data_IF_886417609711
#
_entry.id   IF_886417609711
#
_cell.length_a   1.000
_cell.length_b   1.000
_cell.length_c   1.000
_cell.angle_alpha   90.00
_cell.angle_beta   90.00
_cell.angle_gamma   90.00
#
_symmetry.space_group_name_H-M   'P 1'
#
loop_
_entity.id
_entity.type
_entity.pdbx_description
1 polymer ?
#
# COMPACT_ATOMS: atom_id res chain seq x y z
N UNK A 1 -5.17 24.83 -15.82
CA UNK A 1 -3.76 24.13 -14.34
C UNK A 1 -4.74 22.88 -14.01
N UNK A 2 -4.20 21.66 -14.70
CA UNK A 2 -4.91 20.63 -14.60
C UNK A 2 -4.14 19.23 -14.29
N UNK A 3 -3.80 19.19 -12.73
CA UNK A 3 -3.04 17.90 -12.59
C UNK A 3 -4.24 17.50 -11.33
N UNK A 4 -5.06 17.08 -11.24
CA UNK A 4 -5.68 16.32 -10.57
C UNK A 4 -5.41 14.68 -9.84
N UNK A 5 -4.56 15.73 -8.77
CA UNK A 5 -4.07 13.55 -8.48
C UNK A 5 -5.34 13.99 -7.20
N UNK A 6 -5.27 12.70 -6.33
CA UNK A 6 -6.21 13.03 -5.31
C UNK A 6 -5.18 13.40 -3.88
N UNK A 7 -4.15 13.82 -3.84
CA UNK A 7 -2.85 14.70 -3.28
C UNK A 7 -3.51 16.42 -3.50
N UNK A 8 -3.74 16.70 -4.76
CA UNK A 8 -3.76 17.97 -4.86
C UNK A 8 -5.09 17.85 -4.37
N UNK A 9 -6.03 17.00 -4.58
CA UNK A 9 -7.83 17.44 -3.83
C UNK A 9 -7.58 17.54 -2.53
N UNK A 10 -6.91 16.86 -2.00
CA UNK A 10 -7.18 16.61 -0.28
C UNK A 10 -6.53 18.31 0.23
N UNK A 11 -5.41 18.76 -0.48
CA UNK A 11 -4.85 19.93 -0.05
C UNK A 11 -5.91 20.58 -0.38
N UNK A 12 -6.46 20.99 -1.51
CA UNK A 12 -7.58 21.86 -1.78
C UNK A 12 -8.22 21.49 -0.62
N UNK A 13 -9.14 20.80 -0.23
CA UNK A 13 -10.49 20.66 0.29
C UNK A 13 -9.59 21.30 2.02
N UNK A 14 -8.35 21.31 2.33
CA UNK A 14 -7.66 21.55 3.73
C UNK A 14 -7.94 23.51 3.49
N UNK A 15 -7.64 23.86 2.51
CA UNK A 15 -7.63 25.38 2.40
C UNK A 15 -9.10 25.95 2.34
N UNK A 16 -9.99 25.51 1.53
CA UNK A 16 -11.20 26.09 1.13
C UNK A 16 -12.27 24.51 1.43
N UNK A 17 -12.53 24.14 2.56
CA UNK A 17 -13.30 23.25 2.83
C UNK A 17 -14.40 23.52 2.48
N UNK A 18 -15.51 24.54 2.42
CA UNK A 18 -16.73 25.12 2.72
C UNK A 18 -17.22 24.73 0.53
N UNK A 19 -15.87 25.04 -0.29
CA UNK A 19 -15.98 24.71 -1.56
C UNK A 19 -16.37 23.13 -1.82
N UNK A 20 -16.04 22.77 -1.38
CA UNK A 20 -16.14 20.71 -1.63
C UNK A 20 -16.71 20.46 -0.34
N UNK A 21 -17.24 20.62 0.69
CA UNK A 21 -17.73 20.10 1.89
C UNK A 21 -18.78 20.93 2.48
N UNK A 22 -19.83 20.46 2.41
CA UNK A 22 -21.07 20.85 3.03
C UNK A 22 -21.24 21.64 4.63
N UNK A 23 -20.25 20.62 5.37
CA UNK A 23 -19.67 20.78 7.07
C UNK A 23 -18.17 20.02 7.15
N UNK A 24 -17.57 20.58 8.14
CA UNK A 24 -16.02 20.12 8.10
C UNK A 24 -15.89 19.01 9.10
N UNK A 25 -16.30 18.04 8.89
CA UNK A 25 -16.59 16.70 9.47
C UNK A 25 -16.36 15.79 8.54
N UNK A 26 -15.63 14.54 9.85
CA UNK A 26 -14.48 13.53 9.08
C UNK A 26 -15.28 12.38 8.40
N UNK A 27 -16.90 12.56 8.76
CA UNK A 27 -17.55 11.72 7.22
C UNK A 27 -17.97 12.24 6.09
N UNK A 28 -18.18 13.57 5.95
CA UNK A 28 -18.18 14.27 4.92
C UNK A 28 -16.99 14.92 4.05
N UNK A 29 -15.45 14.40 4.84
CA UNK A 29 -14.97 14.18 3.95
C UNK A 29 -14.55 12.83 3.51
N UNK A 30 -14.77 11.70 4.03
CA UNK A 30 -14.79 10.65 3.66
C UNK A 30 -15.79 10.33 2.39
N UNK A 31 -16.52 10.69 2.70
CA UNK A 31 -17.65 10.35 1.45
C UNK A 31 -17.34 11.27 0.65
N UNK A 32 -16.64 12.41 0.49
CA UNK A 32 -16.05 12.81 -0.53
C UNK A 32 -15.19 12.31 -1.42
N UNK A 33 -14.22 12.31 -0.60
CA UNK A 33 -12.85 11.30 -1.14
C UNK A 33 -13.13 10.06 -1.88
N UNK A 34 -14.11 9.08 -0.70
CA UNK A 34 -14.89 7.72 -1.23
C UNK A 34 -15.37 8.23 -2.99
N UNK A 35 -16.29 9.46 -2.98
CA UNK A 35 -17.34 9.31 -4.77
C UNK A 35 -15.96 9.94 -5.30
N UNK A 36 -14.49 10.89 -5.11
CA UNK A 36 -13.90 11.35 -6.17
C UNK A 36 -13.03 10.19 -6.50
N UNK A 37 -12.96 9.06 -5.81
CA UNK A 37 -12.03 7.52 -6.08
C UNK A 37 -12.48 6.26 -6.92
N UNK A 38 -14.48 6.66 -6.59
CA UNK A 38 -15.28 5.82 -7.38
C UNK A 38 -15.54 6.51 -9.08
N UNK A 39 -15.36 7.68 -9.28
CA UNK A 39 -15.65 8.25 -9.99
C UNK A 39 -13.67 8.45 -11.14
N UNK A 40 -13.17 8.24 -10.54
CA UNK A 40 -11.55 8.09 -11.09
C UNK A 40 -11.29 6.67 -11.88
N UNK A 41 -10.92 6.68 -12.74
CA UNK A 41 -11.23 4.96 -13.51
C UNK A 41 -9.68 4.59 -12.65
N UNK A 42 -9.66 3.58 -12.09
CA UNK A 42 -8.17 3.29 -11.59
C UNK A 42 -7.42 3.11 -13.45
N UNK A 43 -6.37 4.10 -13.21
CA UNK A 43 -5.31 4.07 -14.54
C UNK A 43 -4.93 2.87 -13.29
N UNK A 44 -4.65 1.39 -14.31
CA UNK A 44 -3.37 0.36 -13.84
C UNK A 44 -2.14 1.12 -14.28
N UNK A 45 -1.76 1.40 -13.18
CA UNK A 45 -0.42 2.05 -12.42
C UNK A 45 0.61 0.67 -12.93
N UNK A 46 1.74 1.30 -13.96
CA UNK A 46 2.45 0.75 -14.16
C UNK A 46 3.88 1.01 -13.32
N UNK A 47 4.00 0.78 -11.74
CA UNK A 47 5.07 0.67 -11.25
C UNK A 47 4.33 0.96 -9.91
N UNK A 48 5.72 1.37 -8.97
CA UNK A 48 5.21 1.70 -7.21
C UNK A 48 4.98 3.07 -7.12
N UNK A 49 3.87 3.02 -6.14
CA UNK A 49 3.88 4.00 -5.43
C UNK A 49 2.83 4.35 -3.89
N UNK A 50 3.67 5.90 -3.19
CA UNK A 50 2.63 5.17 -1.60
C UNK A 50 1.54 6.22 -1.63
N UNK A 51 0.46 5.78 -2.83
CA UNK A 51 -0.57 6.90 -2.94
C UNK A 51 -1.82 6.38 -1.46
N UNK A 52 -2.85 7.27 -1.53
CA UNK A 52 -3.55 7.35 -0.82
C UNK A 52 -4.21 6.38 -0.42
N UNK A 53 -4.19 4.98 -0.80
CA UNK A 53 -4.36 3.83 -0.38
C UNK A 53 -3.76 3.22 0.92
N UNK A 54 -2.17 3.76 1.17
CA UNK A 54 -1.65 3.82 2.03
C UNK A 54 -1.88 4.23 3.27
N UNK A 55 -2.39 5.69 3.20
CA UNK A 55 -3.16 6.20 4.20
C UNK A 55 -3.70 5.01 5.17
N UNK A 56 -4.80 4.00 4.67
CA UNK A 56 -5.48 3.42 5.69
C UNK A 56 -4.15 2.73 6.84
N UNK A 57 -3.19 2.41 5.66
CA UNK A 57 -2.55 1.28 6.79
C UNK A 57 -1.31 1.65 7.17
N UNK A 58 -0.94 3.48 7.18
CA UNK A 58 -0.65 4.03 7.77
C UNK A 58 -1.00 4.62 9.13
N UNK A 59 -2.35 5.18 9.15
CA UNK A 59 -3.43 5.20 10.06
C UNK A 59 -3.30 4.09 11.53
N UNK A 60 -3.97 2.95 10.69
CA UNK A 60 -3.95 1.87 11.37
C UNK A 60 -2.64 1.26 12.34
N UNK A 61 -1.15 1.60 11.91
CA UNK A 61 -0.10 1.38 12.48
C UNK A 61 -0.14 2.52 13.10
N UNK A 62 -0.66 3.96 12.87
CA UNK A 62 -0.32 5.25 14.07
C UNK A 62 -0.91 5.02 15.19
N UNK A 63 -1.80 4.44 14.97
CA UNK A 63 -2.78 4.27 16.42
C UNK A 63 -2.72 2.77 17.01
N UNK A 64 -2.20 1.89 16.24
CA UNK A 64 -1.65 0.63 16.56
C UNK A 64 -2.96 -0.43 16.59
N UNK A 65 -3.86 -0.08 15.83
CA UNK A 65 -5.12 -1.45 15.18
C UNK A 65 -4.44 -2.57 14.94
N UNK A 66 -5.39 -3.65 15.11
CA UNK A 66 -4.88 -4.73 14.96
C UNK A 66 -5.21 -5.05 13.00
N UNK A 67 -5.88 -4.28 12.83
CA UNK A 67 -6.31 -4.05 11.31
C UNK A 67 -6.89 -3.08 10.85
N UNK A 68 -6.49 -2.65 9.41
CA UNK A 68 -7.38 -1.37 8.50
C UNK A 68 -8.75 -1.50 8.60
N UNK A 69 -9.77 -2.69 8.84
CA UNK A 69 -10.73 -2.90 7.89
C UNK A 69 -11.69 -1.97 8.95
N UNK A 70 -11.69 -1.26 10.33
CA UNK A 70 -12.28 -0.34 10.47
C UNK A 70 -12.59 1.01 9.93
N UNK A 71 -11.01 1.04 8.94
CA UNK A 71 -10.94 2.38 8.23
C UNK A 71 -10.57 3.57 8.92
N UNK A 72 -9.74 4.66 7.61
CA UNK A 72 -9.18 5.32 8.38
C UNK A 72 -10.42 6.66 9.24
N UNK A 73 -11.58 6.55 8.63
CA UNK A 73 -12.43 7.37 9.20
C UNK A 73 -12.99 6.85 10.75
N UNK A 74 -13.40 5.96 10.86
CA UNK A 74 -13.38 5.26 12.06
C UNK A 74 -12.39 5.48 13.10
N UNK A 75 -10.68 4.64 12.80
CA UNK A 75 -9.81 5.34 13.37
C UNK A 75 -9.23 6.73 13.85
N UNK A 76 -9.55 7.37 13.15
CA UNK A 76 -9.17 8.74 13.45
C UNK A 76 -10.43 9.20 14.42
N UNK A 77 -11.59 8.57 14.32
CA UNK A 77 -12.84 9.48 14.87
C UNK A 77 -12.83 8.89 16.32
N UNK A 78 -12.45 7.53 16.83
CA UNK A 78 -12.35 6.80 18.13
C UNK A 78 -11.20 7.56 18.36
N UNK A 79 -10.21 7.96 18.00
CA UNK A 79 -8.82 8.37 18.72
C UNK A 79 -9.43 9.64 19.26
N UNK A 80 -10.51 10.74 18.74
CA UNK A 80 -10.68 11.91 19.04
C UNK A 80 -12.15 12.13 19.92
N UNK A 81 -12.24 10.84 20.41
CA UNK A 81 -13.59 10.66 21.12
C UNK A 81 -15.34 10.49 20.29
N UNK A 82 -15.51 10.89 19.16
CA UNK A 82 -16.43 10.96 18.78
C UNK A 82 -16.55 12.46 18.58
N UNK A 83 -15.84 13.06 18.49
CA UNK A 83 -15.70 14.51 17.61
C UNK A 83 -15.44 14.13 16.34
N UNK A 84 -16.45 14.91 15.44
CA UNK A 84 -16.11 14.78 14.02
C UNK A 84 -15.64 15.68 13.67
N UNK A 85 -15.60 17.18 13.92
CA UNK A 85 -14.84 18.47 13.58
C UNK A 85 -13.43 18.25 13.97
N UNK A 86 -12.64 17.96 15.22
CA UNK A 86 -11.52 17.80 15.65
C UNK A 86 -11.06 16.53 14.92
N UNK A 87 -11.62 15.75 14.48
CA UNK A 87 -11.15 14.26 13.54
C UNK A 87 -11.08 14.76 11.95
N UNK A 88 -12.11 16.04 11.30
CA UNK A 88 -11.72 16.66 10.95
C UNK A 88 -10.50 16.96 10.40
N UNK A 89 -9.47 17.85 11.54
CA UNK A 89 -8.78 18.27 11.22
C UNK A 89 -7.81 17.41 11.43
N UNK A 90 -7.88 16.44 12.40
CA UNK A 90 -6.72 15.27 13.09
C UNK A 90 -6.30 14.70 11.67
N UNK A 91 -7.27 13.90 10.81
CA UNK A 91 -7.41 14.06 9.30
C UNK A 91 -6.20 14.80 8.66
N UNK A 92 -5.99 15.66 8.53
CA UNK A 92 -4.57 16.62 7.66
C UNK A 92 -3.75 16.60 8.38
N UNK A 93 -3.84 16.73 9.89
CA UNK A 93 -2.55 16.70 10.38
C UNK A 93 -1.74 15.18 10.20
N UNK A 94 -2.11 13.77 10.60
CA UNK A 94 -1.85 12.74 9.68
C UNK A 94 -1.57 12.60 8.68
N UNK A 95 -2.25 13.50 7.25
CA UNK A 95 -1.92 13.24 6.02
C UNK A 95 -0.94 13.79 6.11
N UNK A 96 -0.64 15.27 6.15
CA UNK A 96 0.75 15.70 6.08
C UNK A 96 2.09 14.66 6.29
N UNK A 97 1.94 14.40 7.70
CA UNK A 97 3.03 13.67 8.20
C UNK A 97 3.50 12.45 7.30
N UNK A 98 2.29 11.92 6.44
CA UNK A 98 2.01 10.96 6.08
C UNK A 98 2.85 11.11 4.27
N UNK A 99 2.38 12.50 3.73
CA UNK A 99 2.95 12.85 2.74
C UNK A 99 4.52 13.23 3.12
N UNK A 100 5.25 13.43 3.85
CA UNK A 100 6.88 13.23 3.97
C UNK A 100 7.31 11.81 4.32
N UNK A 101 6.81 10.82 4.09
CA UNK A 101 7.28 9.16 4.16
C UNK A 101 7.69 9.28 2.78
N UNK A 102 8.93 8.75 3.01
CA UNK A 102 9.49 8.70 1.78
C UNK A 102 10.42 7.33 1.62
N UNK A 103 10.94 6.81 0.27
CA UNK A 103 11.92 5.49 0.13
C UNK A 103 13.23 5.72 0.80
N UNK A 104 13.90 5.21 1.97
CA UNK A 104 15.12 5.54 2.51
C UNK A 104 15.98 4.36 2.15
N UNK A 105 15.93 3.14 1.69
CA UNK A 105 16.77 2.23 1.26
C UNK A 105 15.92 1.02 0.57
N UNK A 106 16.71 0.56 -0.53
CA UNK A 106 16.24 -0.45 -1.72
C UNK A 106 16.72 -2.02 -1.45
N UNK A 107 16.20 -3.02 -1.47
CA UNK A 107 16.65 -4.40 -1.42
C UNK A 107 16.20 -5.01 -2.13
N UNK A 108 16.55 -6.05 -3.18
CA UNK A 108 16.52 -6.66 -4.34
C UNK A 108 17.07 -8.41 -4.32
N UNK A 109 16.14 -9.16 -4.10
CA UNK A 109 16.47 -10.25 -4.34
C UNK A 109 15.78 -11.25 -5.93
N UNK A 110 17.04 -12.07 -6.23
CA UNK A 110 16.24 -12.23 -7.59
C UNK A 110 15.76 -14.36 -7.10
N UNK A 111 14.77 -14.05 -7.95
CA UNK A 111 14.17 -15.59 -7.43
C UNK A 111 14.86 -16.76 -8.51
N UNK A 112 15.35 -18.30 -7.63
CA UNK A 112 15.62 -19.18 -8.64
C UNK A 112 14.80 -20.56 -8.97
N UNK A 113 14.69 -21.42 -9.15
CA UNK A 113 14.20 -22.12 -9.86
C UNK A 113 13.47 -23.28 -8.96
N UNK A 114 13.91 -23.17 -7.42
CA UNK A 114 13.37 -23.27 -6.43
C UNK A 114 11.92 -22.83 -6.32
N UNK A 115 12.14 -21.39 -6.15
CA UNK A 115 10.97 -20.20 -5.51
C UNK A 115 9.61 -20.71 -6.99
N UNK A 116 10.13 -20.75 -8.23
CA UNK A 116 9.32 -20.80 -9.18
C UNK A 116 8.19 -21.93 -9.05
N UNK A 117 8.97 -23.31 -8.35
CA UNK A 117 8.43 -24.78 -8.30
C UNK A 117 7.54 -24.38 -7.10
N UNK A 118 8.16 -24.00 -6.18
CA UNK A 118 7.20 -23.80 -5.05
C UNK A 118 5.84 -22.59 -5.42
N UNK A 119 6.14 -21.56 -6.28
CA UNK A 119 4.87 -20.23 -6.50
C UNK A 119 4.07 -21.02 -7.23
N UNK A 120 4.52 -22.27 -8.37
CA UNK A 120 3.50 -22.89 -9.22
C UNK A 120 2.94 -23.47 -8.52
N UNK A 121 3.19 -24.36 -7.35
CA UNK A 121 2.75 -25.23 -6.69
C UNK A 121 1.36 -25.45 -6.31
N UNK A 122 0.21 -25.63 -6.49
CA UNK A 122 -1.02 -24.63 -6.13
C UNK A 122 -1.27 -26.05 -4.69
N UNK A 123 -0.38 -26.77 -4.68
CA UNK A 123 -0.41 -27.44 -2.81
C UNK A 123 -0.01 -27.09 -2.11
N UNK A 124 0.79 -25.74 -2.28
CA UNK A 124 1.69 -25.05 -1.32
C UNK A 124 1.25 -23.56 -1.14
N UNK A 125 1.85 -23.14 -0.07
CA UNK A 125 1.78 -21.56 -0.01
C UNK A 125 0.59 -21.05 0.10
N UNK A 126 0.05 -19.97 -0.03
CA UNK A 126 -1.33 -18.70 -0.01
C UNK A 126 -2.42 -19.71 -1.15
N UNK A 127 -2.01 -20.29 -1.91
CA UNK A 127 -2.57 -21.21 -2.61
C UNK A 127 -3.50 -22.23 -1.96
N UNK A 128 -3.50 -22.32 -0.87
CA UNK A 128 -4.30 -23.14 -0.12
C UNK A 128 -5.32 -22.35 0.21
N UNK A 129 -6.40 -22.64 -0.31
CA UNK A 129 -7.92 -22.12 -0.35
C UNK A 129 -8.62 -23.35 0.30
N UNK A 130 -8.47 -24.05 1.44
CA UNK A 130 -9.80 -25.33 1.70
C UNK A 130 -10.86 -24.81 1.18
N UNK A 131 -11.31 -25.89 0.02
CA UNK A 131 -12.19 -26.17 -0.83
C UNK A 131 -12.47 -25.64 -1.96
N UNK A 132 -11.45 -24.98 -3.05
CA UNK A 132 -11.58 -25.19 -4.34
C UNK A 132 -10.69 -25.75 -4.86
N UNK A 133 -11.27 -26.44 -6.47
CA UNK A 133 -10.76 -27.20 -7.37
C UNK A 133 -9.46 -26.34 -7.74
N UNK A 134 -8.37 -26.77 -7.08
CA UNK A 134 -7.48 -26.69 -7.60
C UNK A 134 -6.50 -26.54 -8.81
N UNK A 135 -7.14 -27.12 -9.90
CA UNK A 135 -7.36 -26.90 -11.28
C UNK A 135 -7.67 -25.06 -11.73
N UNK A 136 -8.41 -24.93 -11.36
CA UNK A 136 -9.03 -23.73 -11.69
C UNK A 136 -8.27 -22.16 -11.26
N UNK A 137 -7.30 -22.75 -10.55
CA UNK A 137 -6.73 -21.55 -9.45
C UNK A 137 -5.26 -20.94 -10.01
N UNK A 138 -5.17 -19.55 -10.68
CA UNK A 138 -4.25 -19.81 -11.10
C UNK A 138 -2.89 -18.69 -9.74
N UNK A 139 -1.69 -19.11 -10.48
CA UNK A 139 -0.94 -18.79 -9.38
C UNK A 139 -1.11 -17.24 -9.09
N UNK A 140 -0.45 -16.68 -8.10
CA UNK A 140 -0.68 -15.01 -7.57
C UNK A 140 -0.18 -14.03 -8.68
N UNK A 141 1.51 -14.19 -9.14
CA UNK A 141 1.82 -13.81 -9.94
C UNK A 141 2.63 -14.60 -11.21
N UNK A 142 2.41 -14.38 -12.04
CA UNK A 142 2.99 -14.85 -13.15
C UNK A 142 4.35 -14.56 -13.68
N UNK A 143 5.17 -15.39 -13.76
CA UNK A 143 6.18 -15.78 -14.17
C UNK A 143 7.03 -14.60 -13.24
N UNK A 144 7.24 -14.67 -12.10
CA UNK A 144 7.85 -13.99 -10.44
C UNK A 144 9.29 -13.92 -11.20
N UNK A 145 10.24 -12.86 -11.35
CA UNK A 145 11.66 -13.19 -11.77
C UNK A 145 12.50 -12.62 -9.97
N UNK A 146 11.83 -11.64 -9.09
CA UNK A 146 12.41 -11.07 -8.11
C UNK A 146 11.49 -10.48 -7.31
N UNK A 147 11.94 -10.23 -6.12
CA UNK A 147 11.20 -9.03 -5.33
C UNK A 147 12.17 -8.24 -5.13
N UNK A 148 11.44 -6.62 -4.79
CA UNK A 148 11.94 -5.48 -3.83
C UNK A 148 11.33 -5.16 -3.03
N UNK A 149 12.75 -5.35 -1.85
CA UNK A 149 11.75 -4.56 -0.17
C UNK A 149 12.10 -2.90 -0.14
N UNK A 150 11.03 -2.20 0.13
CA UNK A 150 11.37 -0.54 -0.40
C UNK A 150 11.05 -0.54 1.53
N UNK A 151 12.52 0.26 2.43
CA UNK A 151 12.88 0.40 3.25
C UNK A 151 11.90 2.00 3.47
N UNK A 152 10.76 2.32 4.38
CA UNK A 152 10.37 3.87 4.36
C UNK A 152 10.92 4.77 5.43
N UNK A 153 11.17 5.99 4.94
CA UNK A 153 11.46 6.35 5.90
C UNK A 153 10.73 6.98 7.60
N UNK A 154 11.06 7.06 8.60
CA UNK A 154 10.62 7.37 9.59
C UNK A 154 10.31 6.34 10.52
N UNK A 155 10.33 5.06 10.31
CA UNK A 155 10.32 3.93 10.78
C UNK A 155 8.63 3.57 10.26
N UNK A 156 8.70 3.96 9.05
CA UNK A 156 7.65 3.81 8.59
C UNK A 156 6.97 2.02 8.12
N UNK A 157 8.12 1.47 8.33
CA UNK A 157 7.71 -0.33 8.11
C UNK A 157 8.67 0.01 6.74
N UNK A 158 7.68 -1.13 5.84
CA UNK A 158 8.17 -1.71 4.27
C UNK A 158 7.04 -1.45 3.00
N UNK A 159 7.73 -2.07 2.12
CA UNK A 159 6.89 -2.36 0.81
C UNK A 159 7.12 -3.10 0.16
N UNK A 160 6.77 -3.99 -0.17
CA UNK A 160 7.27 -5.19 -0.97
C UNK A 160 6.70 -5.21 -2.33
N UNK A 161 7.27 -4.84 -3.51
CA UNK A 161 7.25 -5.31 -4.84
C UNK A 161 7.37 -6.83 -5.46
N UNK A 162 6.70 -6.98 -6.57
CA UNK A 162 7.49 -8.41 -7.17
C UNK A 162 7.34 -7.93 -8.08
N UNK A 163 8.43 -8.08 -8.93
CA UNK A 163 9.12 -8.19 -10.42
C UNK A 163 8.49 -9.19 -11.70
N UNK A 164 8.17 -9.10 -12.38
CA UNK A 164 7.74 -10.05 -13.58
C UNK A 164 8.39 -9.78 -14.74
N UNK A 165 8.07 -10.20 -15.77
CA UNK A 165 8.20 -10.15 -17.49
C UNK A 165 8.10 -8.82 -17.50
N UNK A 166 7.34 -8.01 -17.30
CA UNK A 166 6.73 -6.72 -18.18
C UNK A 166 6.16 -5.84 -16.97
N UNK A 167 6.40 -6.39 -15.77
CA UNK A 167 5.29 -5.45 -14.80
C UNK A 167 6.13 -5.78 -13.18
N UNK A 168 5.62 -4.26 -12.62
CA UNK A 168 5.75 -4.56 -11.03
C UNK A 168 4.34 -4.95 -10.32
N UNK A 169 4.22 -6.16 -9.21
CA UNK A 169 3.23 -6.25 -8.62
C UNK A 169 3.70 -5.40 -6.96
N UNK A 170 3.13 -4.47 -6.87
CA UNK A 170 3.15 -3.91 -5.53
C UNK A 170 2.02 -4.28 -4.41
N UNK A 171 2.11 -5.21 -3.19
CA UNK A 171 1.68 -5.67 -2.37
C UNK A 171 0.67 -4.16 -1.55
N UNK A 172 -0.32 -4.41 -1.76
CA UNK A 172 -1.36 -3.41 -0.82
C UNK A 172 -1.61 -3.90 0.66
N UNK A 173 0.00 -3.82 1.44
CA UNK A 173 0.26 -4.19 2.72
C UNK A 173 1.48 -3.18 2.93
N UNK A 174 1.16 -2.32 4.12
CA UNK A 174 2.53 -2.00 4.76
C UNK A 174 3.07 -3.22 5.91
N UNK A 175 4.18 -3.27 5.38
CA UNK A 175 5.05 -4.60 6.23
C UNK A 175 5.67 -3.48 8.09
N UNK A 176 5.53 -4.17 9.00
CA UNK A 176 6.07 -3.53 10.24
C UNK A 176 7.31 -3.34 10.20
N UNK A 177 7.89 -5.01 9.91
CA UNK A 177 9.34 -4.95 9.95
C UNK A 177 9.63 -6.05 9.06
N UNK A 178 11.20 -6.52 8.68
CA UNK A 178 11.52 -7.28 8.33
C UNK A 178 11.04 -8.95 8.34
N UNK A 179 10.90 -9.13 9.76
CA UNK A 179 10.21 -10.59 9.88
C UNK A 179 8.72 -10.80 9.57
N UNK A 180 7.99 -10.09 9.61
CA UNK A 180 6.72 -10.06 8.75
C UNK A 180 6.93 -10.10 6.76
N UNK A 181 7.83 -9.38 6.70
CA UNK A 181 8.41 -9.18 5.38
C UNK A 181 8.64 -10.77 4.74
N UNK A 182 10.00 -11.54 5.39
CA UNK A 182 10.20 -12.70 5.08
C UNK A 182 9.40 -13.28 5.44
N UNK A 183 8.68 -13.76 6.28
CA UNK A 183 6.86 -14.28 6.17
C UNK A 183 6.25 -14.53 4.95
N UNK A 184 5.90 -13.28 4.73
CA UNK A 184 5.22 -13.14 3.51
C UNK A 184 5.60 -13.71 2.03
N UNK A 185 7.19 -13.80 1.93
CA UNK A 185 8.02 -14.37 1.49
C UNK A 185 8.06 -15.61 1.28
N UNK A 186 8.15 -16.15 2.28
CA UNK A 186 8.38 -17.72 2.57
C UNK A 186 6.95 -18.61 2.20
N UNK A 187 5.91 -17.46 2.29
CA UNK A 187 4.31 -17.23 1.76
C UNK A 187 4.49 -18.08 0.33
N UNK A 188 5.15 -17.19 -0.47
CA UNK A 188 4.67 -16.54 -1.38
C UNK A 188 5.72 -17.49 -2.65
N UNK A 189 6.83 -17.77 -1.84
CA UNK A 189 8.30 -18.18 -2.65
C UNK A 189 9.03 -19.64 -1.81
N UNK A 190 8.35 -19.85 -0.89
CA UNK A 190 9.18 -20.96 -0.26
C UNK A 190 10.34 -20.75 0.66
N UNK A 191 10.94 -19.76 -0.29
CA UNK A 191 12.41 -19.88 0.70
C UNK A 191 13.23 -18.26 0.25
N UNK A 192 13.14 -17.64 1.51
CA UNK A 192 13.60 -16.32 1.40
C UNK A 192 15.21 -16.41 0.44
N UNK A 193 15.30 -15.62 -0.17
CA UNK A 193 16.78 -15.14 -1.09
C UNK A 193 17.69 -13.69 -0.37
N UNK A 194 18.77 -13.97 -0.20
CA UNK A 194 19.34 -13.09 0.13
C UNK A 194 19.21 -11.45 -0.49
N UNK A 195 18.72 -10.43 0.75
CA UNK A 195 18.71 -9.34 -0.21
C UNK A 195 19.94 -8.65 -0.32
N UNK A 196 19.73 -7.84 -1.12
CA UNK A 196 21.14 -6.96 -1.80
C UNK A 196 20.61 -5.70 -1.58
N UNK A 197 21.20 -5.04 -1.13
CA UNK A 197 21.06 -3.46 -1.50
C UNK A 197 21.03 -2.67 -2.95
N UNK A 198 20.53 -2.31 -3.48
CA UNK A 198 20.28 -1.48 -4.66
C UNK A 198 20.09 0.24 -4.65
N UNK A 199 20.74 1.42 -5.34
CA UNK A 199 20.54 2.48 -5.62
C UNK A 199 18.73 3.29 -5.52
N UNK A 200 18.40 3.30 -4.98
CA UNK A 200 17.13 4.16 -5.26
C UNK A 200 16.61 4.68 -6.02
N UNK A 201 17.95 5.46 -7.06
CA UNK A 201 17.71 5.57 -8.99
C UNK A 201 17.05 4.56 -9.10
N UNK A 202 17.56 3.39 -8.64
CA UNK A 202 17.08 1.86 -9.74
C UNK A 202 15.38 1.61 -9.65
N UNK A 203 15.13 2.46 -8.61
CA UNK A 203 13.42 2.79 -8.67
C UNK A 203 12.60 3.45 -9.92
N UNK A 204 13.63 4.62 -10.24
CA UNK A 204 13.20 5.46 -11.61
C UNK A 204 12.77 4.51 -12.83
N UNK A 205 13.74 3.54 -12.79
CA UNK A 205 13.10 2.40 -14.30
C UNK A 205 11.86 1.68 -13.98
N UNK A 206 11.62 1.90 -12.29
CA UNK A 206 9.84 1.23 -11.93
C UNK A 206 8.86 1.90 -12.03
N UNK A 207 9.40 3.61 -12.26
CA UNK A 207 8.63 4.28 -12.36
C UNK A 207 7.71 4.73 -13.42
N UNK A 208 6.58 5.35 -12.75
CA UNK A 208 5.11 5.65 -13.92
C UNK A 208 5.45 6.67 -15.24
N UNK A 209 4.85 6.31 -16.16
CA UNK A 209 3.99 6.79 -17.67
C UNK A 209 2.80 7.37 -17.10
#
# INVERSE_FOLDING_TARGET
MNTNTIKDLIISIEQRPKMFLRNKTIDALSDFLNGYSMGSREKIMKGYSIDFWFFHEYIKDYYNYSSSTSGWTNMILEHCCDDQEKAFHVFFQRYHEFMEISVESVFKANLDKSNSVFHFDMAKGKNLIANLDLQQLEPVYKNPKSYIVLQLSLDNGFILLIESDYLFYQKRKLFKNLSEINHEILNLFGTAQQLKPISIEALNNIEIC
#
